data_IF_901943136761
#
_entry.id   IF_901943136761
#
_cell.length_a   1.000
_cell.length_b   1.000
_cell.length_c   1.000
_cell.angle_alpha   90.00
_cell.angle_beta   90.00
_cell.angle_gamma   90.00
#
_symmetry.space_group_name_H-M   'P 1'
#
loop_
_entity.id
_entity.type
_entity.pdbx_description
1 polymer ?
#
# COMPACT_ATOMS: atom_id res chain seq x y z
N UNK A 1 -14.49 -1.84 31.99
CA UNK A 1 -12.97 -1.93 31.61
C UNK A 1 -13.18 -2.75 30.20
N UNK A 2 -13.46 -2.38 28.42
CA UNK A 2 -14.11 -3.24 27.29
C UNK A 2 -13.29 -2.19 26.14
N UNK A 3 -11.85 -1.90 26.36
CA UNK A 3 -11.57 -2.15 25.31
C UNK A 3 -11.22 -2.25 23.79
N UNK A 4 -11.44 -3.98 24.68
CA UNK A 4 -11.56 -5.15 23.54
C UNK A 4 -12.97 -5.78 22.93
N UNK A 5 -13.74 -4.84 22.63
CA UNK A 5 -15.48 -5.60 22.12
C UNK A 5 -15.16 -6.04 20.88
N UNK A 6 -15.77 -7.45 20.43
CA UNK A 6 -16.00 -7.96 18.99
C UNK A 6 -15.36 -7.09 17.77
N UNK A 7 -16.84 -6.10 18.19
CA UNK A 7 -16.87 -4.99 17.21
C UNK A 7 -15.17 -4.37 17.24
N UNK A 8 -14.82 -3.48 17.89
CA UNK A 8 -12.83 -2.92 17.64
C UNK A 8 -12.59 -3.94 17.13
N UNK A 9 -12.17 -5.39 17.44
CA UNK A 9 -11.51 -6.32 17.00
C UNK A 9 -11.69 -6.35 15.42
N UNK A 10 -12.83 -6.34 15.25
CA UNK A 10 -13.33 -6.43 13.87
C UNK A 10 -12.79 -5.68 13.36
N UNK A 11 -13.26 -4.21 13.66
CA UNK A 11 -12.79 -3.16 12.69
C UNK A 11 -11.44 -2.84 12.54
N UNK A 12 -10.20 -2.72 13.90
CA UNK A 12 -9.20 -3.40 13.70
C UNK A 12 -8.88 -3.87 12.73
N UNK A 13 -8.83 -5.59 12.80
CA UNK A 13 -8.47 -6.15 11.35
C UNK A 13 -8.82 -5.80 10.44
N UNK A 14 -10.12 -5.46 9.89
CA UNK A 14 -10.20 -4.34 8.36
C UNK A 14 -9.11 -3.39 8.40
N UNK A 15 -9.03 -2.83 9.04
CA UNK A 15 -8.11 -1.12 9.08
C UNK A 15 -6.72 -2.15 8.92
N UNK A 16 -6.22 -2.80 9.53
CA UNK A 16 -4.40 -3.69 9.52
C UNK A 16 -4.58 -4.15 8.21
N UNK A 17 -5.59 -5.12 7.58
CA UNK A 17 -5.48 -5.75 6.80
C UNK A 17 -5.46 -4.35 5.09
N UNK A 18 -6.09 -3.61 5.43
CA UNK A 18 -6.16 -2.32 4.03
C UNK A 18 -4.77 -2.05 4.05
N UNK A 19 -4.79 -1.12 5.45
CA UNK A 19 -3.31 -0.95 5.88
C UNK A 19 -2.21 -1.92 5.08
N UNK A 20 -2.03 -2.94 5.47
CA UNK A 20 -1.08 -3.33 5.35
C UNK A 20 -1.34 -3.37 3.69
N UNK A 21 -2.38 -4.15 3.02
CA UNK A 21 -2.43 -3.62 1.48
C UNK A 21 -1.75 -2.63 0.71
N UNK A 22 -2.48 -1.62 1.59
CA UNK A 22 -1.86 -0.43 1.02
C UNK A 22 0.02 -0.49 0.98
N UNK A 23 0.03 -0.06 2.57
CA UNK A 23 1.70 -0.93 2.31
C UNK A 23 2.50 -1.36 1.50
N UNK A 24 2.36 -2.58 1.67
CA UNK A 24 2.70 -3.66 0.59
C UNK A 24 2.26 -3.36 -0.88
N UNK A 25 1.38 -2.65 -1.72
CA UNK A 25 1.79 -1.80 -2.62
C UNK A 25 2.54 -1.03 -3.11
N UNK A 26 2.61 0.08 -2.10
CA UNK A 26 3.32 1.01 -2.28
C UNK A 26 4.69 0.49 -1.86
N UNK A 27 5.29 -0.29 -1.46
CA UNK A 27 6.54 -0.66 -0.91
C UNK A 27 6.88 -1.76 -2.38
N UNK A 28 6.11 -2.13 -2.92
CA UNK A 28 6.09 -3.12 -4.13
C UNK A 28 6.93 -2.31 -4.84
N UNK A 29 6.04 -1.01 -5.45
CA UNK A 29 6.75 -0.14 -6.42
C UNK A 29 8.14 0.87 -5.53
N UNK A 30 8.37 0.82 -4.29
CA UNK A 30 9.31 1.30 -4.31
C UNK A 30 10.61 0.43 -4.41
N UNK A 31 10.21 -1.00 -4.23
CA UNK A 31 11.41 -1.81 -4.52
C UNK A 31 11.61 -2.09 -6.12
N UNK A 32 10.92 -1.97 -6.61
CA UNK A 32 10.89 -2.17 -8.54
C UNK A 32 12.13 -0.66 -8.66
N UNK A 33 11.40 0.13 -8.19
CA UNK A 33 12.56 1.56 -8.02
C UNK A 33 13.81 1.04 -7.76
N UNK A 34 14.07 0.70 -6.60
CA UNK A 34 15.53 0.49 -6.12
C UNK A 34 16.28 -0.79 -6.96
N UNK A 35 15.25 -1.82 -7.68
CA UNK A 35 15.99 -2.54 -8.63
C UNK A 35 16.75 -1.66 -9.83
N UNK A 36 15.70 -0.87 -10.51
CA UNK A 36 15.99 0.26 -11.19
C UNK A 36 17.31 1.01 -10.89
N UNK A 37 17.11 1.56 -9.98
CA UNK A 37 18.27 2.18 -9.31
C UNK A 37 19.45 1.53 -9.83
N UNK A 38 19.25 0.75 -9.19
CA UNK A 38 20.70 -0.44 -9.04
C UNK A 38 21.21 -0.63 -10.71
N UNK A 39 20.40 -1.15 -11.54
CA UNK A 39 20.65 -1.06 -12.64
C UNK A 39 20.55 -0.26 -13.87
N UNK A 40 19.96 0.59 -13.44
CA UNK A 40 20.02 1.61 -14.54
C UNK A 40 21.07 3.37 -14.41
N UNK A 41 19.78 4.00 -13.34
CA UNK A 41 20.48 5.18 -12.67
C UNK A 41 19.53 5.74 -12.04
N UNK A 42 19.95 6.46 -10.80
CA UNK A 42 19.54 7.28 -9.35
C UNK A 42 18.25 8.25 -10.57
N UNK A 43 17.62 8.88 -10.40
CA UNK A 43 16.68 9.46 -10.67
C UNK A 43 15.51 9.90 -9.58
N UNK A 44 15.91 10.84 -8.94
CA UNK A 44 14.36 12.05 -7.85
C UNK A 44 13.26 11.98 -8.44
N UNK A 45 13.18 12.34 -9.63
CA UNK A 45 11.94 12.04 -10.58
C UNK A 45 11.30 11.41 -10.78
N UNK A 46 12.04 10.46 -11.14
CA UNK A 46 11.49 8.73 -11.34
C UNK A 46 11.15 8.03 -10.07
N UNK A 47 12.14 8.08 -8.85
CA UNK A 47 11.38 8.14 -7.63
C UNK A 47 10.07 8.62 -6.82
N UNK A 48 9.43 10.05 -7.40
CA UNK A 48 8.64 10.45 -7.21
C UNK A 48 7.17 9.77 -7.85
N UNK A 49 7.91 9.91 -9.02
CA UNK A 49 6.55 9.54 -9.91
C UNK A 49 6.53 7.56 -9.32
N UNK A 50 7.14 6.96 -9.34
CA UNK A 50 6.92 5.32 -8.65
C UNK A 50 5.66 5.46 -7.96
N UNK A 51 6.62 6.55 -6.63
CA UNK A 51 5.58 6.13 -5.26
C UNK A 51 4.53 6.51 -5.47
N UNK A 52 4.19 7.84 -6.55
CA UNK A 52 2.85 8.36 -6.82
C UNK A 52 1.83 6.94 -7.58
N UNK A 53 2.14 6.42 -8.71
CA UNK A 53 1.72 5.46 -9.28
C UNK A 53 1.28 4.44 -8.39
N UNK A 54 2.73 4.20 -7.27
CA UNK A 54 2.14 3.22 -5.87
C UNK A 54 0.67 2.82 -4.86
N UNK A 55 0.81 4.49 -4.74
CA UNK A 55 -0.31 5.12 -3.92
C UNK A 55 -1.48 4.79 -4.45
N UNK A 56 -1.47 5.47 -6.05
CA UNK A 56 -2.62 5.73 -6.92
C UNK A 56 -3.04 4.00 -7.06
N UNK A 57 -2.32 2.99 -7.19
CA UNK A 57 -2.79 1.54 -7.22
C UNK A 57 -2.87 1.01 -6.36
N UNK A 58 -2.38 0.96 -5.17
CA UNK A 58 -2.87 0.84 -3.69
C UNK A 58 -4.00 0.94 -3.49
N UNK A 59 -4.68 2.56 -3.38
CA UNK A 59 -5.85 2.84 -3.70
C UNK A 59 -6.79 2.40 -4.39
N UNK A 60 -6.59 2.05 -5.38
CA UNK A 60 -7.18 1.17 -6.50
C UNK A 60 -7.70 -0.20 -6.18
N UNK A 61 -6.63 -0.93 -5.95
CA UNK A 61 -6.74 -2.26 -5.23
C UNK A 61 -7.50 -2.61 -4.18
N UNK A 62 -7.32 -1.53 -2.97
CA UNK A 62 -8.10 -1.36 -2.10
C UNK A 62 -9.29 -1.37 -2.40
N UNK A 63 -9.43 -0.27 -3.25
CA UNK A 63 -11.36 0.46 -3.26
C UNK A 63 -12.60 -1.17 -4.12
N UNK A 64 -10.84 -1.67 -4.88
CA UNK A 64 -11.50 -2.65 -5.88
C UNK A 64 -12.00 -4.08 -4.88
N UNK A 65 -11.17 -4.06 -4.02
CA UNK A 65 -11.52 -5.66 -3.11
C UNK A 65 -12.56 -5.29 -2.12
N UNK A 66 -12.83 -3.80 -1.29
CA UNK A 66 -13.77 -3.47 -0.78
C UNK A 66 -14.62 -3.84 -1.33
N UNK A 67 -15.12 -2.96 -2.88
CA UNK A 67 -16.13 -2.98 -3.25
C UNK A 67 -16.14 -4.97 -4.28
N UNK A 68 -15.96 -5.60 -4.55
CA UNK A 68 -15.78 -7.05 -4.80
C UNK A 68 -15.99 -7.22 -6.15
N UNK A 69 -15.38 -5.67 -7.14
CA UNK A 69 -15.39 -5.70 -8.21
C UNK A 69 -14.16 -5.82 -9.27
#
# INVERSE_FOLDING_TARGET
MVFFNKDFMHYFSLLGFLGFLIVGNIGVFILIYKLIEKYFFKSTPLFIFFVIVGVFSAFYNAYKLIMKK
#
